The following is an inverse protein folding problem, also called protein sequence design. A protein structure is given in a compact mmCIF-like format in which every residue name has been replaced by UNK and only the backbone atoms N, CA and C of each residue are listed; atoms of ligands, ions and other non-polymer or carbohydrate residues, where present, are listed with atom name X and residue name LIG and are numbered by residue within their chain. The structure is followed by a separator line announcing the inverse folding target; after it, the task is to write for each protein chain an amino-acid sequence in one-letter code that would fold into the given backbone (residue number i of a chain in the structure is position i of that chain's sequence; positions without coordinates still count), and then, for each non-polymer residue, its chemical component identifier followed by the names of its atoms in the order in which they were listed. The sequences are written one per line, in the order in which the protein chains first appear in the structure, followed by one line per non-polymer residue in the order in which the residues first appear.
data_IF_957001700074
#
_entry.id   IF_957001700074
#
_cell.length_a   1.000
_cell.length_b   1.000
_cell.length_c   1.000
_cell.angle_alpha   90.00
_cell.angle_beta   90.00
_cell.angle_gamma   90.00
#
_symmetry.space_group_name_H-M   'P 1'
#
loop_
_entity.id
_entity.type
_entity.pdbx_description
1 polymer ?
#
# COMPACT_ATOMS: atom_id res chain seq x y z
N UNK A 1 13.79 22.62 22.11
CA UNK A 1 14.09 21.01 21.17
C UNK A 1 14.20 22.01 20.13
N UNK A 2 15.01 21.55 19.37
CA UNK A 2 14.88 22.19 17.79
C UNK A 2 14.75 20.96 16.86
N UNK A 3 13.17 21.49 15.99
CA UNK A 3 12.61 20.36 15.03
C UNK A 3 13.72 20.49 14.25
N UNK A 4 14.77 19.48 13.49
CA UNK A 4 15.17 19.26 12.91
C UNK A 4 14.55 18.97 11.02
N UNK A 5 14.54 19.80 10.39
CA UNK A 5 13.17 19.73 9.48
C UNK A 5 14.08 18.90 8.51
N UNK A 6 13.55 17.52 8.51
CA UNK A 6 13.95 16.69 7.78
C UNK A 6 13.88 17.41 6.07
N UNK A 7 15.19 17.10 5.83
CA UNK A 7 15.57 18.24 4.00
C UNK A 7 14.83 16.88 2.95
N UNK A 8 14.06 17.86 2.18
CA UNK A 8 13.49 16.57 1.19
C UNK A 8 14.07 15.98 0.49
N UNK A 9 14.54 14.60 0.31
CA UNK A 9 15.57 14.04 -0.40
C UNK A 9 15.53 14.55 -2.20
N UNK A 10 16.46 14.75 -2.63
CA UNK A 10 16.65 14.91 -3.87
C UNK A 10 16.80 14.01 -4.87
N UNK A 11 15.02 13.59 -5.29
CA UNK A 11 14.63 12.27 -5.77
C UNK A 11 15.35 12.43 -6.86
N UNK A 12 15.75 13.38 -8.24
CA UNK A 12 16.08 13.37 -9.61
C UNK A 12 17.73 13.04 -9.27
N UNK A 13 18.19 13.94 -8.23
CA UNK A 13 19.73 13.73 -8.12
C UNK A 13 19.91 11.99 -7.88
N UNK A 14 19.52 11.34 -6.87
CA UNK A 14 19.35 9.65 -6.86
C UNK A 14 19.12 8.99 -7.77
N UNK A 15 18.05 9.65 -8.46
CA UNK A 15 18.00 8.35 -9.65
C UNK A 15 18.72 8.75 -10.54
N UNK A 16 19.09 9.91 -10.93
CA UNK A 16 20.30 10.16 -11.70
C UNK A 16 22.00 9.34 -11.54
N UNK A 17 22.07 9.06 -10.08
CA UNK A 17 22.89 8.38 -9.93
C UNK A 17 23.13 6.75 -10.20
N UNK A 18 21.63 6.26 -10.10
CA UNK A 18 21.87 4.68 -10.67
C UNK A 18 21.92 4.52 -12.13
N UNK A 19 22.45 3.08 -12.71
CA UNK A 19 22.89 2.62 -13.53
C UNK A 19 21.39 2.29 -14.53
N UNK A 20 21.56 2.45 -15.65
CA UNK A 20 20.03 1.54 -16.33
C UNK A 20 19.57 -0.03 -15.77
N UNK A 21 20.67 -0.50 -15.09
CA UNK A 21 20.22 -1.79 -14.85
C UNK A 21 19.26 -2.35 -13.63
N UNK A 22 20.10 -1.16 -12.52
CA UNK A 22 19.63 -0.88 -11.40
C UNK A 22 18.16 -0.37 -11.62
N UNK A 23 17.95 0.62 -12.30
CA UNK A 23 16.77 1.25 -13.02
C UNK A 23 15.49 0.18 -13.33
N UNK A 24 16.06 -0.27 -13.95
CA UNK A 24 15.14 -1.70 -14.49
C UNK A 24 14.92 -2.33 -13.53
N UNK A 25 16.16 -2.56 -12.72
CA UNK A 25 15.51 -3.56 -11.65
C UNK A 25 14.53 -2.66 -10.67
N UNK A 26 14.31 -1.43 -10.11
CA UNK A 26 13.59 -0.89 -9.07
C UNK A 26 11.89 -1.03 -9.68
N UNK A 27 11.52 -1.26 -10.84
CA UNK A 27 10.15 -1.46 -11.45
C UNK A 27 10.29 -2.71 -11.72
N UNK A 28 10.94 -3.86 -10.76
CA UNK A 28 10.76 -5.24 -10.96
C UNK A 28 10.75 -5.53 -9.30
N UNK A 29 10.02 -6.69 -8.49
CA UNK A 29 9.74 -6.79 -7.83
C UNK A 29 11.38 -7.62 -7.08
N UNK A 30 11.47 -7.73 -6.19
CA UNK A 30 12.59 -9.17 -5.60
C UNK A 30 12.22 -10.06 -5.77
N UNK A 31 10.74 -10.38 -4.76
CA UNK A 31 9.72 -11.38 -5.21
C UNK A 31 8.36 -10.96 -4.87
N UNK A 32 7.53 -11.98 -5.13
CA UNK A 32 5.75 -11.43 -4.93
C UNK A 32 5.42 -10.38 -4.25
N UNK A 33 6.25 -10.05 -3.20
CA UNK A 33 5.62 -9.28 -2.43
C UNK A 33 6.61 -7.99 -1.76
N UNK A 34 7.99 -8.28 -2.48
CA UNK A 34 8.83 -7.22 -1.93
C UNK A 34 9.32 -6.74 -3.09
N UNK A 35 9.57 -5.20 -2.83
CA UNK A 35 10.56 -4.60 -3.83
C UNK A 35 12.54 -4.92 -3.57
N UNK A 36 13.21 -4.55 -4.61
CA UNK A 36 14.48 -4.99 -4.41
C UNK A 36 14.79 -3.46 -3.21
N UNK A 37 16.13 -3.50 -2.86
CA UNK A 37 16.96 -2.59 -1.83
C UNK A 37 18.25 -2.32 -2.41
N UNK A 38 18.21 -0.75 -2.43
CA UNK A 38 19.60 -0.30 -3.12
C UNK A 38 20.08 0.67 -2.14
N UNK A 39 21.28 0.12 -0.95
CA UNK A 39 21.81 0.70 -0.31
C UNK A 39 22.31 1.74 -0.45
N UNK A 40 22.63 2.26 -1.82
CA UNK A 40 23.66 3.28 -2.19
C UNK A 40 23.27 4.27 -2.27
N UNK A 41 21.85 4.32 -2.28
CA UNK A 41 20.80 5.13 -1.90
C UNK A 41 20.01 5.76 -0.68
N UNK A 42 20.38 4.49 -0.15
CA UNK A 42 19.24 4.23 1.51
C UNK A 42 18.22 3.89 0.89
N UNK A 43 17.80 3.09 -0.09
CA UNK A 43 16.74 2.72 -0.50
C UNK A 43 16.82 1.06 0.25
N UNK A 44 15.29 1.14 1.33
CA UNK A 44 15.47 -0.09 2.04
C UNK A 44 14.36 -1.03 0.96
N UNK A 45 14.35 -2.42 1.58
CA UNK A 45 13.42 -3.37 0.82
C UNK A 45 11.90 -2.97 1.52
N UNK A 46 11.01 -2.90 0.73
CA UNK A 46 9.53 -2.50 0.82
C UNK A 46 8.55 -3.78 0.58
N UNK A 47 7.67 -4.10 2.03
CA UNK A 47 7.01 -4.71 1.77
C UNK A 47 5.23 -4.67 1.40
N UNK A 48 4.73 -5.25 0.46
CA UNK A 48 3.43 -4.70 -0.40
C UNK A 48 2.23 -6.12 -0.06
N UNK A 49 1.25 -5.72 0.60
CA UNK A 49 0.00 -6.45 0.62
C UNK A 49 -0.87 -6.25 0.10
N UNK A 50 -1.98 -7.73 -0.10
CA UNK A 50 -3.29 -7.18 -0.94
C UNK A 50 -4.14 -6.71 0.90
N UNK A 51 -5.37 -6.34 0.36
CA UNK A 51 -6.22 -6.64 0.86
C UNK A 51 -7.10 -5.13 1.47
N UNK A 52 -7.44 -4.65 0.53
CA UNK A 52 -7.87 -2.75 0.61
C UNK A 52 -9.05 -3.15 1.80
N UNK A 53 -10.27 -4.45 1.59
CA UNK A 53 -10.83 -4.40 3.25
C UNK A 53 -10.27 -5.39 4.61
N UNK A 54 -8.69 -5.55 4.22
CA UNK A 54 -8.44 -6.29 5.54
C UNK A 54 -6.87 -6.62 4.94
N UNK A 55 -6.30 -6.35 5.85
CA UNK A 55 -4.06 -6.45 5.04
C UNK A 55 -3.95 -7.58 5.20
N UNK A 56 -3.56 -8.79 4.17
CA UNK A 56 -3.33 -9.78 4.37
C UNK A 56 -1.91 -9.54 4.90
N UNK A 57 -0.99 -9.08 5.00
CA UNK A 57 0.12 -9.30 5.68
C UNK A 57 1.26 -10.34 4.15
N UNK A 58 2.90 -10.28 4.38
CA UNK A 58 3.14 -10.78 3.46
C UNK A 58 3.37 -12.46 3.08
N UNK A 59 3.13 -13.15 4.56
CA UNK A 59 2.42 -14.34 4.38
C UNK A 59 0.89 -14.64 4.41
N UNK A 60 0.71 -16.02 4.16
CA UNK A 60 -0.27 -16.27 4.28
C UNK A 60 -0.61 -17.41 5.70
N UNK A 61 -0.93 -17.20 6.61
CA UNK A 61 -0.92 -17.26 7.90
C UNK A 61 -1.71 -17.10 8.65
N UNK A 62 -3.26 -18.29 8.93
CA UNK A 62 -4.22 -18.58 9.88
C UNK A 62 -3.72 -17.82 11.02
N UNK A 63 -3.00 -18.13 11.71
CA UNK A 63 -2.46 -17.88 13.10
C UNK A 63 -2.07 -16.78 12.95
N UNK A 64 -2.19 -15.68 12.22
CA UNK A 64 -1.98 -14.23 12.09
C UNK A 64 -3.24 -13.25 11.25
N UNK A 65 -4.58 -13.13 12.22
CA UNK A 65 -5.64 -12.69 11.26
C UNK A 65 -5.51 -11.24 11.28
N UNK A 66 -6.39 -10.75 10.15
CA UNK A 66 -6.38 -9.04 9.92
C UNK A 66 -8.13 -8.69 10.61
N UNK A 67 -7.86 -7.73 10.88
CA UNK A 67 -8.71 -7.08 11.01
C UNK A 67 -9.80 -6.76 9.35
N UNK A 68 -11.17 -7.20 9.37
CA UNK A 68 -12.20 -7.06 8.32
C UNK A 68 -12.86 -5.84 8.40
N UNK A 69 -12.39 -5.02 7.73
CA UNK A 69 -13.11 -3.78 7.28
C UNK A 69 -14.60 -3.53 6.34
N UNK A 70 -15.10 -3.15 6.17
CA UNK A 70 -16.41 -3.16 5.49
C UNK A 70 -16.09 -3.15 4.17
N UNK A 71 -16.64 -3.32 3.20
CA UNK A 71 -16.65 -3.48 2.03
C UNK A 71 -16.20 -1.80 1.26
N UNK A 72 -15.70 -1.73 -0.31
CA UNK A 72 -15.25 -0.29 -0.22
C UNK A 72 -16.91 0.41 -0.48
N UNK A 73 -18.27 -0.54 -0.63
CA UNK A 73 -19.54 -0.36 -1.33
C UNK A 73 -20.03 0.33 -0.21
N UNK A 74 -19.65 -0.29 0.82
CA UNK A 74 -20.44 0.12 1.86
C UNK A 74 -19.42 1.34 2.82
N UNK A 75 -18.15 1.81 2.70
CA UNK A 75 -17.75 2.54 2.98
C UNK A 75 -17.80 3.80 2.36
N UNK A 76 -17.86 4.10 0.81
CA UNK A 76 -18.72 4.63 -0.20
C UNK A 76 -20.49 5.48 0.47
N UNK A 77 -21.21 4.09 -0.10
CA UNK A 77 -22.00 4.76 1.34
C UNK A 77 -22.42 5.53 2.14
N UNK A 78 -21.79 5.55 3.13
CA UNK A 78 -21.74 6.32 4.28
C UNK A 78 -21.69 7.74 3.78
N UNK A 79 -21.05 8.36 2.41
CA UNK A 79 -20.59 9.39 2.36
C UNK A 79 -20.34 10.33 3.19
N UNK A 80 -19.15 10.02 4.50
CA UNK A 80 -18.85 10.18 5.30
C UNK A 80 -17.76 10.48 5.00
N UNK A 81 -16.55 11.88 5.13
CA UNK A 81 -15.16 11.47 4.95
C UNK A 81 -14.05 11.23 6.12
N UNK A 82 -14.82 11.32 7.14
CA UNK A 82 -14.46 11.30 8.28
C UNK A 82 -14.10 9.92 8.99
N UNK A 83 -15.22 9.19 8.43
CA UNK A 83 -15.23 7.65 8.40
C UNK A 83 -13.96 7.10 7.47
N UNK A 84 -14.74 7.57 6.54
CA UNK A 84 -13.20 7.16 5.12
C UNK A 84 -11.24 7.36 5.84
N UNK A 85 -11.18 8.57 6.43
CA UNK A 85 -10.09 8.74 6.99
C UNK A 85 -10.23 7.62 8.54
N UNK A 86 -10.64 7.78 9.10
CA UNK A 86 -10.65 6.40 10.19
C UNK A 86 -10.52 5.12 9.64
N UNK A 87 -11.11 4.84 8.59
CA UNK A 87 -11.11 3.72 8.14
C UNK A 87 -9.65 3.28 7.46
N UNK A 88 -9.09 3.99 6.83
CA UNK A 88 -7.26 4.55 6.47
C UNK A 88 -6.27 4.60 7.47
N UNK A 89 -6.97 5.08 8.51
CA UNK A 89 -5.99 4.70 9.94
C UNK A 89 -6.38 3.10 10.59
N UNK A 90 -7.21 3.28 10.68
CA UNK A 90 -7.66 1.58 10.96
C UNK A 90 -6.24 0.23 9.96
N UNK A 91 -6.90 0.33 8.82
CA UNK A 91 -5.66 -0.39 7.48
C UNK A 91 -4.44 0.16 7.85
N UNK A 92 -3.79 1.27 8.11
CA UNK A 92 -2.74 1.36 8.00
C UNK A 92 -2.26 1.06 9.61
N UNK A 93 -2.88 0.93 10.84
CA UNK A 93 -2.48 0.60 12.15
C UNK A 93 -2.07 -1.31 11.86
N UNK A 94 -3.22 -1.77 10.84
CA UNK A 94 -2.98 -3.25 10.17
C UNK A 94 -1.76 -3.52 9.99
N UNK A 95 -1.44 -2.72 8.69
CA UNK A 95 -0.43 -3.30 8.07
C UNK A 95 0.97 -2.92 8.91
N UNK A 96 1.23 -1.87 9.99
CA UNK A 96 2.09 -1.80 10.45
C UNK A 96 2.53 -2.67 11.45
N UNK A 97 1.29 -3.06 11.94
CA UNK A 97 1.62 -4.58 12.49
C UNK A 97 1.68 -6.05 12.01
N UNK A 98 1.50 -5.64 10.66
CA UNK A 98 2.45 -7.07 9.83
C UNK A 98 3.20 -6.35 8.91
N UNK A 99 3.93 -5.43 9.32
CA UNK A 99 5.25 -5.37 8.86
C UNK A 99 4.85 -4.87 7.36
N UNK A 100 3.95 -4.06 6.78
CA UNK A 100 3.54 -3.96 5.41
C UNK A 100 4.08 -2.53 5.27
N UNK A 101 4.24 -2.04 4.21
CA UNK A 101 4.79 -0.57 4.02
C UNK A 101 3.82 -0.16 3.08
N UNK A 102 2.89 -1.00 2.37
CA UNK A 102 2.35 -0.75 0.99
C UNK A 102 1.17 -1.28 1.02
N UNK A 103 -0.21 -1.07 1.32
CA UNK A 103 -1.26 -1.56 1.09
C UNK A 103 -1.68 -1.35 -0.53
N UNK A 104 -2.02 -2.25 -1.26
CA UNK A 104 -2.30 -2.56 -2.93
C UNK A 104 -4.09 -2.15 -2.39
N UNK A 105 -4.48 -0.62 -1.91
CA UNK A 105 -5.57 -0.26 -2.54
C UNK A 105 -5.50 1.37 -1.91
N UNK A 106 -6.93 2.03 -2.04
CA UNK A 106 -8.39 1.32 -2.35
C UNK A 106 -8.66 1.13 -3.78
N UNK A 107 -9.61 0.33 -3.94
CA UNK A 107 -10.01 -0.16 -5.41
C UNK A 107 -10.74 0.83 -6.16
N UNK A 108 -10.54 2.37 -6.02
CA UNK A 108 -10.98 3.18 -6.88
C UNK A 108 -12.11 2.93 -7.83
N UNK A 109 -12.14 1.70 -8.57
CA UNK A 109 -13.12 1.91 -9.65
C UNK A 109 -14.59 2.19 -9.46
N UNK A 110 -15.28 2.42 -11.30
CA UNK A 110 -16.12 2.04 -10.55
C UNK A 110 -16.91 0.85 -11.08
N UNK A 111 -18.40 0.93 -10.93
CA UNK A 111 -19.16 -0.34 -11.64
C UNK A 111 -20.00 -0.07 -12.77
N UNK A 112 -19.01 -0.56 -13.80
CA UNK A 112 -19.65 -0.52 -15.35
C UNK A 112 -20.50 -1.40 -15.82
N UNK A 113 -19.94 -2.61 -15.53
CA UNK A 113 -21.31 -3.58 -15.80
C UNK A 113 -21.14 -4.57 -14.82
N UNK A 114 -22.60 -4.96 -14.77
CA UNK A 114 -22.75 -5.84 -13.96
C UNK A 114 -22.47 -7.68 -14.07
N UNK A 115 -21.84 -7.73 -15.07
CA UNK A 115 -21.22 -9.06 -15.15
C UNK A 115 -19.75 -8.75 -14.95
N UNK A 116 -19.79 -7.95 -14.18
CA UNK A 116 -18.03 -7.55 -14.00
C UNK A 116 -17.84 -8.26 -12.87
N UNK A 117 -16.54 -9.22 -12.62
CA UNK A 117 -16.45 -9.59 -10.58
C UNK A 117 -16.07 -8.48 -10.18
N UNK A 118 -15.83 -9.17 -9.23
CA UNK A 118 -15.08 -8.02 -7.87
C UNK A 118 -15.78 -6.74 -7.68
N UNK A 119 -16.95 -6.71 -7.63
CA UNK A 119 -17.97 -5.19 -8.07
C UNK A 119 -17.77 -4.60 -6.27
N UNK A 120 -17.89 -5.95 -5.11
CA UNK A 120 -17.81 -5.52 -3.65
C UNK A 120 -16.60 -4.50 -3.54
N UNK A 121 -15.95 -4.95 -4.10
CA UNK A 121 -14.44 -4.14 -4.10
C UNK A 121 -14.12 -2.74 -4.24
N UNK A 122 -15.25 -2.52 -5.10
CA UNK A 122 -15.70 -1.28 -5.85
C UNK A 122 -16.00 0.08 -5.11
N UNK A 123 -15.85 1.61 -5.06
CA UNK A 123 -16.71 2.37 -3.93
C UNK A 123 -18.05 3.04 -5.16
N UNK A 124 -18.34 2.28 -6.58
CA UNK A 124 -19.88 2.64 -7.26
C UNK A 124 -19.32 2.04 -8.07
#
# INVERSE_FOLDING_TARGET
MTTSSAQTPDISGLVASLDLETKVRLLTGEDFWTTIEIPEIGLRKMTLSDGPSGVRGPVWDERSPSLNLPSATALASAWDTELAREYGAAAASEARRKGVDWVLGPTINLHRSPLGGRHFECFS
#
